data_IF_028558914132
#
_entry.id   IF_028558914132
#
_cell.length_a   1.000
_cell.length_b   1.000
_cell.length_c   1.000
_cell.angle_alpha   90.00
_cell.angle_beta   90.00
_cell.angle_gamma   90.00
#
_symmetry.space_group_name_H-M   'P 1'
#
loop_
_entity.id
_entity.type
_entity.pdbx_description
1 polymer ?
#
# COMPACT_ATOMS: atom_id res chain seq x y z
N UNK A 1 -5.40 2.17 -22.65
CA UNK A 1 -5.28 1.40 -21.52
C UNK A 1 -6.56 0.40 -21.36
N UNK A 2 -6.69 -0.86 -21.69
CA UNK A 2 -8.04 -1.50 -20.87
C UNK A 2 -8.60 -1.46 -19.69
N UNK A 3 -9.50 -1.85 -19.25
CA UNK A 3 -10.49 -2.14 -18.17
C UNK A 3 -9.47 -2.95 -17.31
N UNK A 4 -9.12 -4.14 -17.57
CA UNK A 4 -8.46 -4.91 -16.90
C UNK A 4 -6.85 -4.33 -16.53
N UNK A 5 -5.73 -3.88 -16.95
CA UNK A 5 -4.74 -3.23 -16.70
C UNK A 5 -5.42 -1.95 -15.29
N UNK A 6 -6.44 -1.45 -15.78
CA UNK A 6 -6.58 -0.66 -14.50
C UNK A 6 -6.80 -1.45 -12.85
N UNK A 7 -7.54 -2.59 -13.26
CA UNK A 7 -7.92 -3.07 -12.21
C UNK A 7 -6.46 -4.24 -11.82
N UNK A 8 -5.95 -4.39 -12.61
CA UNK A 8 -5.32 -4.84 -11.89
C UNK A 8 -3.78 -4.18 -11.36
N UNK A 9 -3.94 -3.00 -11.85
CA UNK A 9 -2.80 -1.76 -11.73
C UNK A 9 -3.51 -1.68 -9.59
N UNK A 10 -4.68 -1.40 -9.99
CA UNK A 10 -5.33 -1.00 -8.28
C UNK A 10 -5.40 -2.14 -7.20
N UNK A 11 -5.30 -3.53 -7.48
CA UNK A 11 -5.05 -4.11 -6.82
C UNK A 11 -3.79 -4.47 -6.34
N UNK A 12 -3.02 -4.71 -7.68
CA UNK A 12 -1.37 -4.89 -7.13
C UNK A 12 -0.65 -3.55 -6.27
N UNK A 13 -1.26 -2.39 -6.08
CA UNK A 13 -0.72 -1.07 -5.51
C UNK A 13 -1.50 -1.75 -3.90
N UNK A 14 -2.76 -2.21 -4.07
CA UNK A 14 -3.26 -2.28 -2.65
C UNK A 14 -2.65 -3.49 -1.88
N UNK A 15 -2.44 -4.64 -2.59
CA UNK A 15 -1.83 -5.31 -2.36
C UNK A 15 -0.71 -5.44 -1.86
N UNK A 16 0.16 -4.96 -2.65
CA UNK A 16 1.68 -4.58 -2.66
C UNK A 16 1.93 -3.44 -0.93
N UNK A 17 0.93 -2.70 -1.10
CA UNK A 17 0.68 -1.64 0.45
C UNK A 17 0.90 -2.55 1.11
N UNK A 18 0.49 -3.06 1.37
CA UNK A 18 -0.67 -3.76 2.54
C UNK A 18 0.04 -5.15 3.22
N UNK A 19 0.50 -5.89 2.28
CA UNK A 19 1.94 -6.77 2.59
C UNK A 19 3.38 -6.15 3.02
N UNK A 20 3.53 -4.72 2.67
CA UNK A 20 4.76 -4.24 3.33
C UNK A 20 4.84 -3.78 4.46
N UNK A 21 3.19 -2.64 4.76
CA UNK A 21 3.19 -1.76 5.67
C UNK A 21 2.23 -2.22 6.53
N UNK A 22 1.95 -3.57 6.63
CA UNK A 22 0.80 -4.99 7.43
C UNK A 22 1.50 -6.01 7.31
N UNK A 23 2.87 -5.98 7.97
CA UNK A 23 3.47 -7.21 7.68
C UNK A 23 2.48 -8.54 8.86
N UNK A 24 1.71 -9.01 8.08
CA UNK A 24 1.03 -10.37 8.81
C UNK A 24 2.55 -11.22 9.04
N UNK A 25 2.91 -11.16 9.36
CA UNK A 25 4.19 -12.46 10.38
C UNK A 25 5.54 -12.33 9.11
N UNK A 26 5.17 -12.40 7.69
CA UNK A 26 5.90 -12.91 6.88
C UNK A 26 7.09 -12.14 6.63
N UNK A 27 7.16 -10.90 6.80
CA UNK A 27 7.70 -9.68 6.60
C UNK A 27 8.44 -9.22 8.17
N UNK A 28 8.53 -9.85 8.97
CA UNK A 28 8.76 -8.82 10.44
C UNK A 28 10.67 -9.40 10.74
N UNK A 29 10.87 -10.38 9.77
CA UNK A 29 12.82 -9.86 9.96
C UNK A 29 12.72 -8.90 9.00
N UNK A 30 12.40 -8.71 8.07
CA UNK A 30 12.49 -7.73 6.88
C UNK A 30 12.78 -6.30 7.57
N UNK A 31 11.80 -6.13 8.20
CA UNK A 31 11.05 -5.21 8.95
C UNK A 31 12.27 -4.41 9.75
N UNK A 32 12.40 -5.87 11.06
CA UNK A 32 13.46 -5.85 11.48
C UNK A 32 14.86 -5.30 11.00
N UNK A 33 15.37 -5.80 10.15
CA UNK A 33 16.76 -5.89 9.27
C UNK A 33 17.13 -4.15 8.67
N UNK A 34 15.57 -3.97 8.09
CA UNK A 34 15.22 -2.75 7.86
C UNK A 34 15.57 -1.62 8.48
N UNK A 35 14.91 -2.12 10.16
CA UNK A 35 15.07 -0.81 11.49
C UNK A 35 16.03 -0.89 12.11
N UNK A 36 17.15 -1.84 11.91
CA UNK A 36 18.00 -2.15 12.56
C UNK A 36 19.54 -1.41 11.31
N UNK A 37 19.43 -1.76 10.09
CA UNK A 37 20.80 -1.24 9.20
C UNK A 37 19.95 -0.30 7.96
N UNK A 38 19.26 -0.09 8.34
CA UNK A 38 18.42 1.24 7.25
C UNK A 38 18.24 2.70 8.28
N UNK A 39 18.78 3.56 6.87
CA UNK A 39 18.68 5.04 7.52
C UNK A 39 17.20 5.05 7.82
N UNK A 40 17.03 5.91 8.66
CA UNK A 40 16.00 6.51 9.94
C UNK A 40 14.43 7.17 8.74
N UNK A 41 14.72 7.39 7.46
CA UNK A 41 13.77 7.57 6.33
C UNK A 41 13.33 6.25 5.74
N UNK A 42 14.12 5.44 5.84
CA UNK A 42 13.57 4.00 4.75
C UNK A 42 12.54 3.42 5.52
N UNK A 43 12.59 3.63 7.20
CA UNK A 43 11.74 3.00 8.19
C UNK A 43 10.26 3.61 8.19
N UNK A 44 10.13 4.87 8.15
CA UNK A 44 9.00 5.98 7.44
C UNK A 44 8.67 5.22 6.16
N UNK A 45 8.90 5.28 5.58
CA UNK A 45 8.38 4.65 4.00
C UNK A 45 8.05 3.50 4.13
N UNK A 46 8.50 2.26 4.82
CA UNK A 46 7.73 1.14 5.03
C UNK A 46 6.65 1.37 6.22
N UNK A 47 7.28 2.16 6.90
CA UNK A 47 5.36 1.83 7.67
C UNK A 47 4.37 2.91 7.45
N UNK A 48 4.36 3.51 6.26
CA UNK A 48 3.05 4.38 5.70
C UNK A 48 2.63 3.91 4.69
N UNK A 49 1.49 4.15 5.06
CA UNK A 49 0.74 3.39 4.03
C UNK A 49 1.01 4.45 2.60
N UNK A 50 0.72 5.73 3.14
CA UNK A 50 0.68 6.82 1.68
C UNK A 50 2.03 6.85 1.17
N UNK A 51 2.98 6.70 1.78
CA UNK A 51 4.35 7.07 1.59
C UNK A 51 5.01 5.65 0.46
N UNK A 52 4.42 4.27 0.82
CA UNK A 52 4.92 3.01 0.70
C UNK A 52 3.84 2.89 -1.06
N UNK A 53 2.39 3.58 -0.47
CA UNK A 53 1.31 3.40 -1.41
C UNK A 53 1.72 3.87 -2.80
N UNK A 54 2.50 5.27 -2.72
CA UNK A 54 2.69 6.46 -3.70
C UNK A 54 4.16 5.38 -4.55
N UNK A 55 5.22 5.20 -3.81
CA UNK A 55 6.09 3.97 -4.49
C UNK A 55 5.51 3.08 -5.13
N UNK A 56 4.64 2.35 -4.66
CA UNK A 56 4.55 0.77 -4.94
C UNK A 56 3.24 1.78 -6.33
N UNK A 57 2.37 2.55 -6.41
CA UNK A 57 1.68 3.34 -7.70
C UNK A 57 2.62 3.08 -8.50
N UNK A 58 4.02 3.97 -8.42
CA UNK A 58 4.93 4.21 -9.30
C UNK A 58 5.83 2.94 -10.31
N UNK A 59 6.04 2.28 -9.27
CA UNK A 59 6.56 0.58 -9.59
C UNK A 59 5.23 0.34 -10.65
N UNK A 60 4.05 -0.35 -10.10
CA UNK A 60 3.08 -0.57 -10.73
C UNK A 60 2.88 -0.04 -11.97
N UNK A 61 2.18 1.53 -12.01
CA UNK A 61 2.62 2.52 -12.96
C UNK A 61 3.69 2.46 -14.03
N UNK A 62 5.01 2.48 -13.63
CA UNK A 62 5.90 2.25 -14.96
C UNK A 62 5.73 0.18 -15.40
N UNK A 63 5.45 -0.79 -14.74
CA UNK A 63 5.47 -1.86 -15.08
C UNK A 63 4.16 -2.26 -15.92
N UNK A 64 2.87 -1.80 -15.23
CA UNK A 64 2.10 -2.14 -15.72
C UNK A 64 0.94 -1.38 -17.16
N UNK A 65 1.01 -0.17 -16.85
CA UNK A 65 0.60 1.20 -17.33
C UNK A 65 1.03 1.56 -18.40
N UNK A 66 2.08 2.27 -17.98
CA UNK A 66 2.59 2.88 -19.13
C UNK A 66 4.30 3.59 -18.53
N UNK A 67 5.15 3.69 -19.50
CA UNK A 67 6.37 3.75 -19.51
C UNK A 67 6.45 6.00 -19.64
N UNK A 68 5.66 6.48 -19.83
CA UNK A 68 5.61 7.87 -20.04
C UNK A 68 5.27 8.49 -18.36
N UNK A 69 6.48 9.27 -18.21
CA UNK A 69 6.64 9.70 -17.09
C UNK A 69 5.45 10.58 -16.41
N UNK A 70 5.03 11.05 -16.92
CA UNK A 70 3.57 11.79 -16.62
C UNK A 70 2.34 10.67 -16.20
N UNK A 71 2.50 9.81 -17.41
CA UNK A 71 1.31 8.72 -16.53
C UNK A 71 1.90 7.99 -15.08
N UNK A 72 3.00 7.46 -15.08
CA UNK A 72 3.57 6.73 -14.24
C UNK A 72 3.46 8.14 -12.73
N UNK A 73 3.83 8.75 -12.71
CA UNK A 73 3.72 9.97 -11.90
C UNK A 73 1.91 9.81 -11.12
N UNK A 74 1.29 9.97 -12.04
CA UNK A 74 -0.22 10.20 -11.97
C UNK A 74 -0.66 8.45 -11.30
N UNK A 75 -0.45 7.47 -11.65
CA UNK A 75 -0.38 5.95 -11.36
C UNK A 75 0.50 6.60 -9.28
N UNK A 76 1.53 6.98 -9.21
CA UNK A 76 1.88 7.00 -8.25
C UNK A 76 0.72 8.11 -7.15
N UNK A 77 0.29 9.20 -7.54
CA UNK A 77 -0.68 9.65 -6.80
C UNK A 77 -2.27 9.25 -6.29
N UNK A 78 -2.27 7.76 -7.60
CA UNK A 78 -3.53 7.26 -7.21
C UNK A 78 -3.06 6.28 -6.33
N UNK A 79 -1.68 5.59 -6.59
CA UNK A 79 -1.49 4.86 -5.67
C UNK A 79 -1.38 5.40 -3.73
N UNK A 80 -0.98 6.81 -3.63
CA UNK A 80 -1.05 7.29 -2.36
C UNK A 80 -2.27 7.00 -1.89
N UNK A 81 -3.45 7.44 -2.88
CA UNK A 81 -4.90 7.28 -2.50
C UNK A 81 -5.57 6.18 -2.23
N UNK A 82 -5.62 5.02 -2.92
CA UNK A 82 -5.92 3.71 -3.09
C UNK A 82 -4.88 3.25 -1.72
N UNK A 83 -3.94 3.30 -1.52
CA UNK A 83 -3.50 2.69 0.03
C UNK A 83 -4.23 3.46 1.35
N UNK A 84 -4.28 4.70 1.41
CA UNK A 84 -4.60 5.20 2.29
C UNK A 84 -6.45 4.71 2.22
N UNK A 85 -6.91 4.66 1.45
CA UNK A 85 -8.18 3.97 1.16
C UNK A 85 -8.66 2.67 1.96
N UNK A 86 -7.85 1.72 1.38
CA UNK A 86 -7.47 0.45 2.03
C UNK A 86 -7.36 0.58 3.23
N UNK A 87 -6.37 1.08 3.78
CA UNK A 87 -6.19 0.84 5.31
C UNK A 87 -7.49 1.54 6.35
N UNK A 88 -7.96 2.72 5.49
CA UNK A 88 -8.83 3.15 6.32
C UNK A 88 -10.49 2.12 6.49
N UNK A 89 -10.36 1.73 4.49
CA UNK A 89 -11.76 0.52 5.03
C UNK A 89 -11.79 -0.67 6.05
N UNK A 90 -10.31 -1.00 6.06
CA UNK A 90 -9.97 -2.22 7.01
C UNK A 90 -10.44 -1.89 7.86
N UNK A 91 -9.46 -0.79 8.83
CA UNK A 91 -10.11 -0.54 9.99
C UNK A 91 -11.55 0.32 10.43
N UNK A 92 -12.07 0.43 9.51
CA UNK A 92 -13.34 0.55 9.41
C UNK A 92 -14.47 -0.81 9.54
N UNK A 93 -13.79 -1.78 8.97
CA UNK A 93 -14.70 -3.22 9.26
C UNK A 93 -13.78 -3.61 10.31
N UNK A 94 -12.59 -3.31 10.67
CA UNK A 94 -12.74 -4.09 12.40
C UNK A 94 -13.27 -3.30 13.14
N UNK A 95 -13.07 -2.09 13.47
CA UNK A 95 -14.16 -1.40 14.69
C UNK A 95 -15.62 -1.86 14.27
N UNK A 96 -16.18 -2.10 13.45
CA UNK A 96 -17.38 -2.16 13.19
C UNK A 96 -17.65 -3.92 13.88
N UNK A 97 -16.79 -4.53 13.52
CA UNK A 97 -16.50 -6.01 14.22
C UNK A 97 -16.56 -6.27 15.80
N UNK A 98 -15.98 -5.04 16.35
CA UNK A 98 -15.96 -4.89 17.68
C UNK A 98 -16.84 -4.56 18.32
N UNK A 99 -17.63 -3.54 17.41
CA UNK A 99 -18.82 -3.03 18.60
C UNK A 99 -20.15 -4.10 18.46
N UNK A 100 -19.75 -5.00 17.78
CA UNK A 100 -21.06 -6.44 17.94
C UNK A 100 -20.89 -6.85 18.51
N UNK A 101 -19.94 -7.10 19.82
CA UNK A 101 -19.95 -7.76 20.58
C UNK A 101 -20.07 -7.54 22.24
N UNK A 102 -20.33 -6.11 22.68
CA UNK A 102 -20.41 -5.67 23.75
C UNK A 102 -21.77 -5.90 23.56
N UNK A 103 -22.64 -5.85 22.78
CA UNK A 103 -23.92 -6.06 23.15
C UNK A 103 -24.83 -7.69 23.65
N UNK A 104 -24.13 -8.51 23.96
CA UNK A 104 -24.73 -9.76 24.04
C UNK A 104 -24.74 -9.96 25.45
#
# INVERSE_FOLDING_TARGET
MTTASLALFACAVIGLTNIVVDPASIMVPFRDFVEKNGPGWMNKVFSCYQCFGTWAGFLCGYLIVDQRPSVVFMCGMAGSFLATMSATYMNYLEAKSIVGVEQE
#
